data_IF_192366365969
#
_entry.id   IF_192366365969
#
_cell.length_a   1.000
_cell.length_b   1.000
_cell.length_c   1.000
_cell.angle_alpha   90.00
_cell.angle_beta   90.00
_cell.angle_gamma   90.00
#
_symmetry.space_group_name_H-M   'P 1'
#
loop_
_entity.id
_entity.type
_entity.pdbx_description
1 polymer ?
#
# COMPACT_ATOMS: atom_id res chain seq x y z
N UNK A 1 -4.68 -7.48 -20.21
CA UNK A 1 -4.60 -7.78 -18.08
C UNK A 1 -4.41 -8.50 -17.63
N UNK A 2 -4.87 -10.03 -17.58
CA UNK A 2 -4.38 -11.03 -16.92
C UNK A 2 -2.97 -11.75 -16.97
N UNK A 3 -2.58 -11.58 -18.09
CA UNK A 3 -1.02 -12.34 -18.49
C UNK A 3 0.02 -11.60 -17.78
N UNK A 4 -0.64 -9.98 -17.75
CA UNK A 4 0.82 -9.26 -17.34
C UNK A 4 0.91 -9.49 -16.27
N UNK A 5 -0.33 -9.21 -15.52
CA UNK A 5 -1.27 -9.77 -13.61
C UNK A 5 0.08 -11.15 -13.22
N UNK A 6 -0.48 -11.91 -14.07
CA UNK A 6 0.19 -13.23 -13.82
C UNK A 6 2.25 -13.35 -13.93
N UNK A 7 2.67 -12.39 -14.96
CA UNK A 7 3.88 -12.43 -15.41
C UNK A 7 4.50 -11.27 -13.79
N UNK A 8 3.82 -10.36 -13.54
CA UNK A 8 3.90 -9.40 -12.44
C UNK A 8 4.09 -10.24 -11.23
N UNK A 9 3.08 -11.28 -10.70
CA UNK A 9 2.84 -12.20 -9.23
C UNK A 9 4.69 -13.17 -9.90
N UNK A 10 4.85 -13.44 -11.05
CA UNK A 10 5.97 -14.63 -11.17
C UNK A 10 7.32 -14.06 -11.13
N UNK A 11 7.56 -12.99 -11.29
CA UNK A 11 9.19 -12.22 -11.32
C UNK A 11 9.61 -11.82 -10.45
N UNK A 12 10.05 -12.54 -10.09
CA UNK A 12 11.32 -12.11 -9.03
C UNK A 12 12.28 -10.89 -9.18
N UNK A 13 12.84 -10.84 -10.21
CA UNK A 13 13.37 -9.35 -10.71
C UNK A 13 12.60 -8.20 -10.43
N UNK A 14 13.00 -7.10 -9.97
CA UNK A 14 12.54 -6.03 -9.91
C UNK A 14 12.51 -5.36 -11.30
N UNK A 15 13.12 -5.12 -11.31
CA UNK A 15 13.37 -4.21 -13.38
C UNK A 15 12.30 -4.62 -13.95
N UNK A 16 12.33 -6.33 -14.12
CA UNK A 16 11.04 -6.82 -15.01
C UNK A 16 10.04 -7.10 -14.51
N UNK A 17 10.02 -7.19 -13.04
CA UNK A 17 8.52 -6.62 -12.42
C UNK A 17 7.91 -5.44 -12.72
N UNK A 18 9.03 -4.18 -12.72
CA UNK A 18 8.00 -2.74 -13.09
C UNK A 18 7.87 -2.64 -14.54
N UNK A 19 8.12 -3.35 -15.59
CA UNK A 19 7.88 -3.48 -17.03
C UNK A 19 6.67 -4.43 -16.94
N UNK A 20 6.36 -5.26 -15.99
CA UNK A 20 4.59 -5.98 -16.23
C UNK A 20 3.72 -4.86 -15.75
N UNK A 21 4.15 -3.98 -14.01
CA UNK A 21 3.61 -3.18 -13.46
C UNK A 21 3.14 -1.78 -14.37
N UNK A 22 4.20 -1.55 -15.22
CA UNK A 22 4.12 -0.42 -16.00
C UNK A 22 3.05 -0.76 -17.07
N UNK A 23 3.21 -2.30 -17.44
CA UNK A 23 1.65 -2.16 -18.70
C UNK A 23 0.79 -2.49 -18.26
N UNK A 24 0.41 -2.91 -17.26
CA UNK A 24 -0.91 -3.35 -16.06
C UNK A 24 -1.16 -2.08 -16.03
N UNK A 25 -0.98 -1.00 -15.63
CA UNK A 25 -0.93 0.12 -15.43
C UNK A 25 -1.71 1.38 -16.73
N UNK A 26 -0.78 0.83 -17.53
CA UNK A 26 -1.26 1.36 -19.15
C UNK A 26 -2.65 0.67 -19.24
N UNK A 27 -2.66 -0.27 -19.61
CA UNK A 27 -4.30 -1.23 -19.82
C UNK A 27 -5.22 -0.43 -18.47
N UNK A 28 -4.82 -0.48 -17.92
CA UNK A 28 -5.97 0.02 -16.63
C UNK A 28 -6.18 1.64 -17.07
N UNK A 29 -5.37 2.22 -17.74
CA UNK A 29 -5.42 3.65 -18.13
C UNK A 29 -6.56 3.73 -19.22
N UNK A 30 -6.04 2.81 -20.30
CA UNK A 30 -6.67 2.89 -21.44
C UNK A 30 -8.10 2.70 -21.32
N UNK A 31 -8.25 1.32 -21.12
CA UNK A 31 -9.36 0.37 -20.90
C UNK A 31 -10.22 0.95 -19.79
N UNK A 32 -9.85 1.14 -18.78
CA UNK A 32 -10.78 1.51 -17.40
C UNK A 32 -9.92 2.52 -16.90
N UNK A 33 -10.47 4.28 -17.50
CA UNK A 33 -9.92 5.26 -17.25
C UNK A 33 -10.76 5.71 -15.85
N UNK A 34 -9.78 5.73 -15.11
CA UNK A 34 -9.78 5.83 -13.57
C UNK A 34 -9.46 7.21 -13.37
N UNK A 35 -10.12 8.68 -12.64
CA UNK A 35 -9.86 9.76 -12.52
C UNK A 35 -9.40 9.92 -10.70
N UNK A 36 -7.99 10.06 -10.71
CA UNK A 36 -7.85 9.94 -9.31
C UNK A 36 -8.48 11.48 -8.84
N UNK A 37 -9.18 11.67 -7.95
CA UNK A 37 -10.36 13.02 -7.21
C UNK A 37 -8.55 13.59 -6.02
N UNK A 38 -8.12 12.42 -5.40
CA UNK A 38 -7.41 13.50 -4.29
C UNK A 38 -6.16 11.95 -3.89
N UNK A 39 -5.47 12.39 -2.71
CA UNK A 39 -4.52 11.71 -1.98
C UNK A 39 -4.75 11.76 -0.88
N UNK A 40 -4.99 11.09 0.04
CA UNK A 40 -4.76 11.15 1.65
C UNK A 40 -4.10 10.66 1.77
N UNK A 41 -3.64 11.08 3.29
CA UNK A 41 -2.69 10.90 4.29
C UNK A 41 -3.59 10.42 4.96
N UNK A 42 -2.99 9.05 6.00
CA UNK A 42 -4.08 8.96 7.17
C UNK A 42 -3.32 9.46 8.20
N UNK A 43 -4.23 10.19 8.62
CA UNK A 43 -4.39 11.38 10.46
C UNK A 43 -4.70 10.02 11.59
N UNK A 44 -3.71 10.17 12.34
CA UNK A 44 -4.24 9.60 13.68
C UNK A 44 -3.78 10.33 15.01
N UNK A 45 -4.66 10.15 15.86
CA UNK A 45 -4.34 10.73 17.03
C UNK A 45 -4.19 9.65 18.15
N UNK A 46 -3.17 9.94 18.80
CA UNK A 46 -2.45 9.22 19.90
C UNK A 46 -2.22 10.01 21.05
N UNK A 47 -2.73 9.97 22.21
CA UNK A 47 -3.05 10.69 23.10
C UNK A 47 -1.46 10.85 24.38
N UNK A 48 -1.23 11.73 24.43
CA UNK A 48 0.60 12.13 25.22
C UNK A 48 0.33 10.72 26.20
N UNK A 49 -0.23 10.29 27.13
CA UNK A 49 0.40 9.11 27.66
C UNK A 49 0.55 7.56 26.67
N UNK A 50 0.55 7.86 25.97
CA UNK A 50 0.26 6.66 24.64
C UNK A 50 2.10 6.74 24.25
N UNK A 51 2.44 5.60 24.73
CA UNK A 51 3.81 5.57 24.08
C UNK A 51 3.84 4.13 23.24
N UNK A 52 4.50 4.09 22.11
CA UNK A 52 4.85 3.07 21.06
C UNK A 52 3.76 3.03 20.17
N UNK A 53 3.00 3.80 19.73
CA UNK A 53 2.17 3.99 18.73
C UNK A 53 3.13 3.68 17.24
N UNK A 54 2.54 2.39 16.53
CA UNK A 54 3.21 2.44 15.09
C UNK A 54 1.63 2.51 13.89
N UNK A 55 1.99 3.40 13.12
CA UNK A 55 0.92 3.48 12.10
C UNK A 55 1.55 2.38 10.74
N UNK A 56 -0.18 1.42 11.01
CA UNK A 56 0.64 0.68 9.80
C UNK A 56 -0.23 0.78 8.63
N UNK A 57 0.30 1.91 7.84
CA UNK A 57 -0.50 2.01 6.63
C UNK A 57 -1.19 0.78 5.45
N UNK A 58 -0.96 -0.02 5.62
CA UNK A 58 -1.35 -1.54 5.27
C UNK A 58 -2.44 -2.12 5.47
N UNK A 59 -2.58 -1.73 6.79
CA UNK A 59 -3.65 -2.35 8.17
C UNK A 59 -3.81 -3.50 8.16
N UNK A 60 -2.22 -4.14 8.24
CA UNK A 60 -2.00 -5.73 8.20
C UNK A 60 -2.01 -5.80 9.48
N UNK A 61 -1.34 -5.25 10.48
CA UNK A 61 -1.21 -5.32 12.61
C UNK A 61 -1.38 -4.14 12.81
N UNK A 62 -1.54 -4.01 13.80
CA UNK A 62 -2.14 -3.02 14.39
C UNK A 62 -0.78 -2.98 15.87
N UNK A 63 -0.04 -3.93 15.93
CA UNK A 63 1.29 -3.80 16.75
C UNK A 63 0.83 -3.21 18.42
N UNK A 64 -0.16 -3.91 19.01
CA UNK A 64 -0.60 -3.75 20.52
C UNK A 64 0.40 -4.33 21.26
N UNK A 65 1.24 -5.15 21.14
CA UNK A 65 2.52 -5.68 21.64
C UNK A 65 3.72 -4.67 22.21
N UNK A 66 3.72 -3.51 21.15
CA UNK A 66 4.57 -2.32 21.73
C UNK A 66 3.98 -1.28 22.18
N UNK A 67 2.44 -1.29 22.46
CA UNK A 67 1.95 0.10 23.21
C UNK A 67 1.92 -0.03 24.53
N UNK A 68 2.12 0.98 24.96
CA UNK A 68 1.42 0.78 26.94
C UNK A 68 1.29 2.33 26.86
N UNK A 69 0.83 2.43 28.30
CA UNK A 69 -0.32 3.97 28.92
C UNK A 69 1.05 3.90 29.67
N UNK A 70 1.13 5.20 29.82
CA UNK A 70 2.03 5.68 31.17
C UNK A 70 1.00 5.83 32.39
N UNK A 71 1.06 5.02 34.11
CA UNK A 71 -0.35 5.06 34.75
C UNK A 71 -0.37 6.18 35.50
#
# INVERSE_FOLDING_TARGET
LRQEVARYLAEADDRRRATARRAIAGIIHEELPIIPVTWYDQIVAVHPRVSGFVTDPLEQRYFLDRVTIAS
#
